data_IF_695901430089
#
_entry.id   IF_695901430089
#
_cell.length_a   1.000
_cell.length_b   1.000
_cell.length_c   1.000
_cell.angle_alpha   90.00
_cell.angle_beta   90.00
_cell.angle_gamma   90.00
#
_symmetry.space_group_name_H-M   'P 1'
#
loop_
_entity.id
_entity.type
_entity.pdbx_description
1 polymer ?
#
# COMPACT_ATOMS: atom_id res chain seq x y z
N UNK A 1 -22.18 -10.12 16.23
CA UNK A 1 -21.38 -9.98 15.38
C UNK A 1 -20.59 -9.04 15.91
N UNK A 2 -19.51 -8.90 15.58
CA UNK A 2 -18.72 -7.78 16.47
C UNK A 2 -18.74 -6.71 15.02
N UNK A 3 -19.13 -5.40 15.22
CA UNK A 3 -19.16 -4.41 13.76
C UNK A 3 -17.56 -3.83 13.98
N UNK A 4 -16.68 -4.92 12.99
CA UNK A 4 -15.77 -4.44 12.79
C UNK A 4 -15.64 -2.92 12.36
N UNK A 5 -15.09 -2.04 12.61
CA UNK A 5 -14.98 -0.62 11.94
C UNK A 5 -14.23 -1.26 10.67
N UNK A 6 -14.72 -1.30 10.10
CA UNK A 6 -13.98 -0.84 8.58
C UNK A 6 -13.41 0.63 8.15
N UNK A 7 -12.22 0.51 9.20
CA UNK A 7 -11.64 1.95 8.91
C UNK A 7 -10.22 2.33 7.73
N UNK A 8 -10.00 1.32 6.96
CA UNK A 8 -8.88 1.30 6.52
C UNK A 8 -9.35 1.97 4.96
N UNK A 9 -8.95 3.65 5.46
CA UNK A 9 -9.34 4.53 3.94
C UNK A 9 -7.80 4.51 3.74
N UNK A 10 -7.82 4.88 2.48
CA UNK A 10 -6.16 5.49 1.91
C UNK A 10 -6.31 6.52 2.43
N UNK A 11 -5.05 7.54 3.28
CA UNK A 11 -4.47 8.57 3.91
C UNK A 11 -4.75 9.74 2.54
N UNK A 12 -4.38 9.66 1.58
CA UNK A 12 -4.87 10.05 0.70
C UNK A 12 -5.69 9.73 -0.93
N UNK A 13 -7.33 10.02 -0.52
CA UNK A 13 -7.71 9.32 -1.98
C UNK A 13 -8.01 8.98 -3.03
N UNK A 14 -7.11 10.34 -3.42
CA UNK A 14 -6.88 10.63 -5.32
C UNK A 14 -5.83 9.57 -5.89
N UNK A 15 -5.18 9.09 -4.59
CA UNK A 15 -3.73 8.37 -4.57
C UNK A 15 -4.60 6.84 -5.11
N UNK A 16 -5.63 6.47 -4.52
CA UNK A 16 -6.35 5.33 -4.11
C UNK A 16 -6.00 4.10 -5.78
N UNK A 17 -6.25 4.51 -6.93
CA UNK A 17 -6.72 3.83 -7.91
C UNK A 17 -4.67 3.79 -9.01
N UNK A 18 -3.95 4.84 -8.53
CA UNK A 18 -2.64 4.10 -8.23
C UNK A 18 -1.92 3.31 -7.45
N UNK A 19 -2.19 3.36 -6.27
CA UNK A 19 -1.94 2.43 -5.18
C UNK A 19 -2.31 0.80 -5.61
N UNK A 20 -3.52 1.09 -5.85
CA UNK A 20 -3.94 -0.31 -6.51
C UNK A 20 -3.24 -1.51 -7.96
N UNK A 21 -2.92 0.06 -8.57
CA UNK A 21 -2.05 -0.49 -9.89
C UNK A 21 -0.98 -0.87 -9.75
N UNK A 22 -0.18 -0.18 -8.00
CA UNK A 22 1.14 -0.78 -7.89
C UNK A 22 0.85 -1.58 -6.88
N UNK A 23 -0.06 -2.10 -6.14
CA UNK A 23 -0.20 -3.42 -5.92
C UNK A 23 -0.33 -4.91 -6.54
N UNK A 24 -1.37 -4.30 -8.16
CA UNK A 24 -0.80 -5.43 -9.04
C UNK A 24 0.82 -5.95 -9.36
N UNK A 25 1.37 -4.67 -9.81
CA UNK A 25 2.05 -4.73 -10.33
C UNK A 25 3.16 -5.68 -9.34
N UNK A 26 3.39 -5.31 -8.22
CA UNK A 26 4.18 -6.15 -7.14
C UNK A 26 3.55 -6.98 -7.07
N UNK A 27 2.22 -7.43 -7.55
CA UNK A 27 1.98 -8.96 -6.98
C UNK A 27 2.28 -9.86 -8.47
N UNK A 28 2.74 -9.43 -9.50
CA UNK A 28 3.17 -9.86 -10.96
C UNK A 28 4.55 -9.77 -11.03
N UNK A 29 5.74 -9.11 -10.07
CA UNK A 29 7.25 -9.33 -9.87
C UNK A 29 7.22 -10.50 -9.40
N UNK A 30 6.21 -10.65 -8.37
CA UNK A 30 6.30 -11.76 -6.87
C UNK A 30 5.81 -13.26 -8.10
N UNK A 31 5.40 -13.38 -8.89
CA UNK A 31 4.99 -14.26 -9.94
C UNK A 31 3.62 -14.64 -9.18
N UNK A 32 2.55 -13.98 -8.92
CA UNK A 32 1.34 -14.03 -8.59
C UNK A 32 0.21 -14.05 -9.16
N UNK A 33 -0.08 -14.27 -10.25
CA UNK A 33 -1.07 -14.17 -11.16
C UNK A 33 -2.37 -13.98 -10.24
N UNK A 34 -2.90 -13.12 -11.23
CA UNK A 34 -4.68 -12.60 -10.79
C UNK A 34 -5.15 -12.39 -9.31
N UNK A 35 -4.24 -11.64 -8.68
CA UNK A 35 -3.97 -10.55 -7.52
C UNK A 35 -5.40 -9.16 -7.77
N UNK A 36 -6.20 -10.17 -7.84
CA UNK A 36 -7.53 -9.25 -8.44
C UNK A 36 -8.83 -9.64 -7.40
N UNK A 37 -9.67 -9.03 -6.62
CA UNK A 37 -10.87 -9.86 -5.81
C UNK A 37 -10.79 -10.07 -5.17
N UNK A 38 -11.70 -11.19 -4.11
CA UNK A 38 -10.95 -11.88 -3.48
C UNK A 38 -10.06 -12.49 -3.19
N UNK A 39 -8.89 -12.13 -2.26
CA UNK A 39 -7.54 -12.64 -2.03
C UNK A 39 -7.93 -13.86 -0.99
N UNK A 40 -8.53 -14.27 -0.15
CA UNK A 40 -9.18 -15.15 0.63
C UNK A 40 -8.33 -16.41 0.95
N UNK A 41 -8.58 -17.06 -0.46
CA UNK A 41 -7.75 -18.18 -0.63
C UNK A 41 -6.64 -18.43 -1.22
N UNK A 42 -5.62 -16.93 -1.43
CA UNK A 42 -4.38 -16.89 -1.03
C UNK A 42 -3.61 -17.23 0.42
N UNK A 43 -3.02 -17.78 0.41
CA UNK A 43 -2.01 -17.33 1.68
C UNK A 43 -1.63 -16.19 2.13
N UNK A 44 -1.85 -15.80 3.43
CA UNK A 44 -1.72 -14.84 4.27
C UNK A 44 -0.29 -14.51 4.17
N UNK A 45 0.24 -15.33 3.98
CA UNK A 45 2.20 -15.26 4.00
C UNK A 45 2.41 -14.56 2.01
N UNK A 46 1.72 -14.78 1.52
CA UNK A 46 1.72 -14.32 0.11
C UNK A 46 1.16 -12.88 -0.08
N UNK A 47 -0.13 -13.01 0.18
CA UNK A 47 -0.51 -11.14 0.46
C UNK A 47 -0.20 -10.57 1.59
N UNK A 48 0.89 -10.91 2.15
CA UNK A 48 1.79 -10.21 3.20
C UNK A 48 2.90 -9.60 2.19
N UNK A 49 3.50 -10.85 1.62
CA UNK A 49 4.67 -10.62 0.54
C UNK A 49 4.53 -9.40 -0.28
N UNK A 50 3.71 -9.55 -0.60
CA UNK A 50 2.85 -7.98 -1.36
C UNK A 50 2.83 -7.10 -0.69
N UNK A 51 2.68 -6.59 0.44
CA UNK A 51 2.35 -5.67 1.00
C UNK A 51 3.64 -5.36 1.71
N UNK A 52 4.21 -6.09 2.00
CA UNK A 52 6.53 -5.93 2.14
C UNK A 52 6.78 -5.36 0.96
N UNK A 53 6.51 -6.00 0.07
CA UNK A 53 7.19 -5.32 -1.44
C UNK A 53 6.63 -4.31 -1.41
N UNK A 54 5.73 -4.28 -1.68
CA UNK A 54 5.26 -2.19 -1.59
C UNK A 54 6.12 -1.47 -0.94
N UNK A 55 6.19 -1.64 0.09
CA UNK A 55 6.99 -1.03 1.15
C UNK A 55 8.35 -0.70 1.29
N UNK A 56 9.05 -1.85 0.90
CA UNK A 56 10.68 -1.98 0.28
C UNK A 56 10.52 -0.81 -1.10
N UNK A 57 9.82 -1.07 -2.36
CA UNK A 57 9.93 -0.44 -3.18
C UNK A 57 9.77 0.98 -2.85
N UNK A 58 8.68 1.79 -2.08
CA UNK A 58 8.19 3.13 -1.95
C UNK A 58 9.74 3.28 -0.79
N UNK A 59 10.48 2.40 -0.14
CA UNK A 59 11.20 3.27 1.00
C UNK A 59 12.58 3.38 0.01
N UNK A 60 12.95 2.57 -1.20
CA UNK A 60 13.85 2.21 -2.26
C UNK A 60 13.81 3.76 -3.10
N UNK A 61 12.56 3.81 -3.97
CA UNK A 61 12.37 5.14 -4.16
C UNK A 61 12.19 6.31 -3.47
N UNK A 62 11.96 6.63 -2.29
CA UNK A 62 12.47 7.97 -1.37
C UNK A 62 13.73 7.55 -0.87
N UNK A 63 14.42 6.90 -0.57
CA UNK A 63 16.37 7.03 -0.61
C UNK A 63 16.78 7.48 -1.80
N UNK A 64 16.33 6.88 -2.96
CA UNK A 64 16.85 7.28 -4.53
C UNK A 64 16.34 8.67 -4.57
N UNK A 65 15.20 9.55 -4.41
CA UNK A 65 15.04 10.71 -4.27
C UNK A 65 15.76 11.61 -3.42
N UNK A 66 15.75 11.27 -1.97
CA UNK A 66 16.99 11.99 -1.10
C UNK A 66 18.56 12.11 -1.91
N UNK A 67 18.89 10.63 -2.61
CA UNK A 67 20.43 10.10 -3.01
C UNK A 67 20.71 11.59 -4.24
N UNK A 68 19.81 11.77 -4.78
CA UNK A 68 19.30 12.79 -6.14
C UNK A 68 19.22 14.40 -5.43
N UNK A 69 19.16 14.38 -3.68
CA UNK A 69 19.02 15.62 -3.05
C UNK A 69 17.81 16.51 -3.51
N UNK A 70 16.51 16.00 -3.75
CA UNK A 70 15.05 15.95 -3.52
C UNK A 70 14.68 15.43 -2.65
N UNK A 71 14.49 16.29 -1.79
CA UNK A 71 14.03 16.23 -0.17
C UNK A 71 12.27 15.50 -0.63
N UNK A 72 11.63 14.19 -0.86
CA UNK A 72 10.17 14.44 -1.13
C UNK A 72 8.97 15.38 -0.57
N UNK A 73 8.29 15.77 -0.75
CA UNK A 73 7.25 16.43 0.44
C UNK A 73 6.57 15.48 1.14
N UNK A 74 7.09 14.98 2.24
CA UNK A 74 6.80 14.76 3.63
C UNK A 74 5.04 14.83 3.91
N UNK A 75 4.04 13.86 3.52
CA UNK A 75 2.97 14.56 3.51
C UNK A 75 2.96 14.46 5.59
N UNK A 76 1.88 15.62 5.78
CA UNK A 76 1.64 15.12 7.66
C UNK A 76 0.65 14.09 7.20
N UNK A 77 1.20 13.06 8.36
CA UNK A 77 0.16 11.93 8.66
C UNK A 77 -0.48 12.43 9.51
N UNK A 78 -1.70 13.49 9.56
CA UNK A 78 -2.39 13.91 10.56
C UNK A 78 -3.51 12.76 10.69
N UNK A 79 -3.43 11.88 11.66
CA UNK A 79 -4.69 11.10 11.78
C UNK A 79 -6.13 12.31 12.47
N UNK A 80 -6.92 12.41 10.66
CA UNK A 80 -7.34 13.03 10.59
C UNK A 80 -8.99 12.44 12.31
N UNK A 81 -9.43 13.18 12.51
CA UNK A 81 -9.80 13.23 14.27
C UNK A 81 -10.61 11.53 14.36
N UNK A 82 -10.40 10.92 15.96
CA UNK A 82 -11.39 10.19 15.79
C UNK A 82 -12.56 10.99 15.97
N UNK A 83 -13.47 10.57 15.38
CA UNK A 83 -14.96 10.90 15.09
C UNK A 83 -15.79 10.04 16.33
N UNK A 84 -16.64 10.70 16.79
CA UNK A 84 -17.65 10.37 18.13
C UNK A 84 -17.95 8.45 18.10
#
# INVERSE_FOLDING_TARGET
>A
MAQGQKRNRKLIPQAANAMEQFKYETAAELGIQNYQGYLGDLPSRVNGAVGGNMVKKMIAAYEQSLAQGQQPPTPQVTNQQPTP
#
